data_IF_431308916276
#
_entry.id   IF_431308916276
#
_cell.length_a   1.000
_cell.length_b   1.000
_cell.length_c   1.000
_cell.angle_alpha   90.00
_cell.angle_beta   90.00
_cell.angle_gamma   90.00
#
_symmetry.space_group_name_H-M   'P 1'
#
loop_
_entity.id
_entity.type
_entity.pdbx_description
1 polymer ?
#
# COMPACT_ATOMS: atom_id res chain seq x y z
N UNK A 1 -41.73 -116.12 -2.61
CA UNK A 1 -42.36 -116.02 -3.34
C UNK A 1 -42.93 -114.54 -3.45
N UNK A 2 -42.17 -113.62 -4.19
CA UNK A 2 -42.65 -112.11 -4.11
C UNK A 2 -40.91 -111.60 -3.38
N UNK A 3 -39.98 -110.58 -3.68
CA UNK A 3 -40.19 -109.18 -4.47
C UNK A 3 -40.80 -108.49 -3.68
N UNK A 4 -39.49 -107.08 -3.45
CA UNK A 4 -40.13 -105.82 -3.23
C UNK A 4 -38.17 -105.24 -3.25
N UNK A 5 -38.08 -104.81 -4.47
CA UNK A 5 -36.74 -103.89 -4.61
C UNK A 5 -37.29 -102.13 -4.84
N UNK A 6 -36.61 -101.39 -4.01
CA UNK A 6 -35.69 -100.60 -4.48
C UNK A 6 -36.08 -99.52 -3.50
N UNK A 7 -34.97 -98.98 -3.01
CA UNK A 7 -34.43 -97.71 -2.81
C UNK A 7 -34.74 -96.52 -1.53
N UNK A 8 -33.70 -96.67 -0.82
CA UNK A 8 -33.14 -95.64 0.15
C UNK A 8 -32.85 -94.67 -0.74
N UNK A 9 -33.64 -93.63 -0.90
CA UNK A 9 -32.82 -92.40 -1.09
C UNK A 9 -32.28 -92.07 -0.04
N UNK A 10 -30.55 -91.96 0.11
CA UNK A 10 -29.92 -91.21 0.43
C UNK A 10 -29.66 -90.02 0.14
N UNK A 11 -30.70 -88.80 0.70
CA UNK A 11 -30.24 -87.46 0.49
C UNK A 11 -28.99 -87.02 0.98
N UNK A 12 -28.25 -86.81 -0.11
CA UNK A 12 -26.59 -86.14 0.79
C UNK A 12 -26.75 -85.06 1.09
N UNK A 13 -26.51 -84.44 2.26
CA UNK A 13 -26.87 -83.10 3.11
C UNK A 13 -26.22 -82.27 1.81
N UNK A 14 -26.95 -80.81 1.75
CA UNK A 14 -26.37 -79.78 1.37
C UNK A 14 -25.23 -79.58 1.51
N UNK A 15 -24.33 -79.33 0.18
CA UNK A 15 -22.83 -78.62 1.02
C UNK A 15 -23.08 -77.25 1.01
N UNK A 16 -23.15 -76.76 2.06
CA UNK A 16 -22.69 -75.68 2.67
C UNK A 16 -21.73 -74.87 1.88
N UNK A 17 -21.91 -74.01 1.25
CA UNK A 17 -20.82 -73.19 0.07
C UNK A 17 -20.35 -72.39 1.35
N UNK A 18 -18.85 -71.98 1.75
CA UNK A 18 -18.63 -71.40 2.78
C UNK A 18 -18.17 -69.98 2.32
N UNK A 19 -18.96 -69.08 2.39
CA UNK A 19 -19.65 -67.90 2.20
C UNK A 19 -19.21 -66.87 3.12
N UNK A 20 -18.92 -67.02 4.60
CA UNK A 20 -19.42 -66.49 5.92
C UNK A 20 -17.62 -65.78 5.71
N UNK A 21 -16.52 -66.19 5.45
CA UNK A 21 -14.91 -65.86 5.39
C UNK A 21 -15.30 -64.86 4.84
N UNK A 22 -15.35 -64.53 3.41
CA UNK A 22 -15.83 -63.35 2.36
C UNK A 22 -16.16 -62.34 3.03
N UNK A 23 -17.31 -62.67 3.58
CA UNK A 23 -18.83 -61.57 3.99
C UNK A 23 -17.77 -60.95 5.45
N UNK A 24 -17.61 -61.39 5.93
CA UNK A 24 -16.72 -61.08 7.30
C UNK A 24 -15.08 -60.22 7.00
N UNK A 25 -14.51 -60.76 5.70
CA UNK A 25 -12.95 -59.97 5.52
C UNK A 25 -13.74 -58.72 4.51
N UNK A 26 -15.02 -58.54 3.54
CA UNK A 26 -15.49 -57.49 3.34
C UNK A 26 -15.84 -56.86 4.32
N UNK A 27 -16.55 -57.19 5.32
CA UNK A 27 -17.08 -56.11 6.79
C UNK A 27 -15.56 -55.59 7.32
N UNK A 28 -14.40 -56.46 7.72
CA UNK A 28 -13.43 -55.85 8.29
C UNK A 28 -12.87 -54.96 7.34
N UNK A 29 -12.81 -55.32 5.85
CA UNK A 29 -12.14 -53.95 5.02
C UNK A 29 -12.84 -53.09 5.08
N UNK A 30 -14.01 -52.73 5.19
CA UNK A 30 -15.04 -52.13 5.07
C UNK A 30 -14.74 -50.99 6.42
N UNK A 31 -14.69 -51.72 7.86
CA UNK A 31 -14.46 -51.17 9.29
C UNK A 31 -13.47 -50.49 8.78
N UNK A 32 -12.52 -51.36 8.20
CA UNK A 32 -10.64 -50.66 8.85
C UNK A 32 -10.39 -49.45 7.65
N UNK A 33 -10.98 -49.34 6.63
CA UNK A 33 -11.34 -48.03 6.16
C UNK A 33 -11.74 -46.98 6.71
N UNK A 34 -13.13 -47.17 7.35
CA UNK A 34 -13.92 -46.25 7.74
C UNK A 34 -13.36 -45.68 8.98
N UNK A 35 -12.58 -46.84 10.14
CA UNK A 35 -11.72 -46.03 11.28
C UNK A 35 -10.30 -45.61 10.22
N UNK A 36 -9.75 -45.85 8.90
CA UNK A 36 -9.05 -45.06 8.25
C UNK A 36 -9.06 -43.78 8.35
N UNK A 37 -9.78 -43.69 7.33
CA UNK A 37 -10.40 -42.07 7.17
C UNK A 37 -10.84 -41.47 7.97
N UNK A 38 -11.66 -41.87 9.22
CA UNK A 38 -11.54 -41.21 10.31
C UNK A 38 -10.36 -40.56 11.18
N UNK A 39 -9.32 -41.73 11.21
CA UNK A 39 -8.72 -41.14 11.74
C UNK A 39 -8.16 -40.00 10.62
N UNK A 40 -7.94 -39.91 9.53
CA UNK A 40 -6.81 -39.02 8.63
C UNK A 40 -7.97 -37.56 8.75
N UNK A 41 -9.25 -37.42 8.82
CA UNK A 41 -10.10 -36.66 9.10
C UNK A 41 -9.23 -35.67 10.68
N UNK A 42 -9.84 -36.66 11.61
CA UNK A 42 -9.34 -35.89 13.00
C UNK A 42 -7.81 -35.48 12.85
N UNK A 43 -6.85 -36.26 12.01
CA UNK A 43 -5.63 -35.35 12.29
C UNK A 43 -4.94 -34.17 11.40
N UNK A 44 -6.20 -34.04 10.42
CA UNK A 44 -6.58 -32.66 9.72
C UNK A 44 -7.03 -31.83 10.57
N UNK A 45 -8.53 -32.31 11.26
CA UNK A 45 -8.56 -31.09 11.86
C UNK A 45 -7.76 -30.61 13.45
N UNK A 46 -7.19 -32.17 14.28
CA UNK A 46 -6.13 -31.21 14.69
C UNK A 46 -5.04 -30.24 14.65
N UNK A 47 -4.50 -30.32 13.12
CA UNK A 47 -3.55 -29.59 12.64
C UNK A 47 -4.41 -28.37 12.28
N UNK A 48 -5.40 -28.29 11.36
CA UNK A 48 -6.49 -26.77 11.25
C UNK A 48 -6.82 -26.42 12.80
N UNK A 49 -6.84 -26.90 13.90
CA UNK A 49 -7.45 -26.31 15.11
C UNK A 49 -5.98 -25.51 15.49
N UNK A 50 -4.87 -26.44 15.38
CA UNK A 50 -3.69 -25.65 15.69
C UNK A 50 -3.25 -24.43 14.99
N UNK A 51 -3.48 -24.63 13.78
CA UNK A 51 -2.97 -23.53 13.05
C UNK A 51 -4.02 -22.39 13.48
N UNK A 52 -5.20 -22.45 13.38
CA UNK A 52 -6.18 -21.32 13.81
C UNK A 52 -5.80 -20.45 14.76
N UNK A 53 -5.62 -21.96 15.97
CA UNK A 53 -4.80 -20.89 17.26
C UNK A 53 -3.26 -20.18 16.85
N UNK A 54 -2.55 -20.52 16.32
CA UNK A 54 -1.61 -19.90 15.91
C UNK A 54 -1.76 -18.06 15.54
N UNK A 55 -2.57 -18.77 14.21
CA UNK A 55 -3.09 -17.42 13.54
C UNK A 55 -3.44 -15.89 14.83
N UNK A 56 -4.71 -16.52 15.74
CA UNK A 56 -5.05 -15.26 16.36
C UNK A 56 -4.05 -15.02 17.39
N UNK A 57 -3.03 -16.14 17.70
CA UNK A 57 -2.25 -15.86 18.26
C UNK A 57 -0.67 -14.58 17.55
N UNK A 58 -0.84 -15.00 16.55
CA UNK A 58 0.34 -13.92 15.99
C UNK A 58 -0.64 -12.92 15.63
N UNK A 59 -1.29 -12.45 15.36
CA UNK A 59 -2.53 -11.69 15.36
C UNK A 59 -2.41 -10.66 16.50
N UNK A 60 -2.74 -11.41 17.67
CA UNK A 60 -2.35 -10.45 18.81
C UNK A 60 -1.09 -10.08 19.43
N UNK A 61 -0.27 -10.78 18.92
CA UNK A 61 1.17 -10.40 18.98
C UNK A 61 2.19 -9.03 18.30
N UNK A 62 1.07 -8.78 17.10
CA UNK A 62 1.06 -7.77 15.93
C UNK A 62 0.48 -6.42 16.68
N UNK A 63 -1.11 -6.68 16.79
CA UNK A 63 -1.74 -5.53 17.71
C UNK A 63 -1.02 -5.21 18.68
N UNK A 64 -0.40 -6.03 19.80
CA UNK A 64 0.61 -5.77 20.69
C UNK A 64 1.65 -4.65 20.05
N UNK A 65 2.23 -4.79 19.04
CA UNK A 65 3.07 -3.63 18.47
C UNK A 65 2.57 -2.62 18.28
N UNK A 66 1.38 -2.67 17.27
CA UNK A 66 0.27 -1.44 17.48
C UNK A 66 0.17 -0.59 18.52
N UNK A 67 0.06 -1.27 19.87
CA UNK A 67 -0.36 -0.85 21.34
C UNK A 67 0.86 -0.07 22.03
N UNK A 68 2.23 -0.79 21.69
CA UNK A 68 3.51 -0.57 21.42
C UNK A 68 3.79 1.18 21.29
N UNK A 69 3.57 1.32 20.09
CA UNK A 69 4.06 2.12 19.33
C UNK A 69 3.07 3.34 19.51
N UNK A 70 1.64 3.05 19.21
CA UNK A 70 0.96 4.56 20.62
C UNK A 70 1.14 4.37 21.28
N UNK A 71 2.00 3.46 22.46
CA UNK A 71 2.33 4.36 23.52
C UNK A 71 3.62 4.99 23.76
N UNK A 72 4.51 4.48 23.06
CA UNK A 72 5.59 5.23 22.51
C UNK A 72 5.07 7.10 22.50
N UNK A 73 4.17 7.02 21.12
CA UNK A 73 4.07 8.34 20.56
C UNK A 73 3.32 9.05 21.33
N UNK A 74 2.23 8.27 22.37
CA UNK A 74 1.79 9.03 23.36
C UNK A 74 2.04 9.48 24.43
N UNK A 75 3.72 9.16 24.99
CA UNK A 75 4.92 9.66 25.88
C UNK A 75 5.49 10.26 25.56
N UNK A 76 6.07 10.54 24.52
CA UNK A 76 7.30 11.52 23.99
C UNK A 76 6.53 12.48 23.24
N UNK A 77 6.51 13.61 22.76
CA UNK A 77 5.74 14.83 21.92
C UNK A 77 7.31 15.03 20.91
N UNK A 78 8.07 14.82 21.86
CA UNK A 78 9.40 15.49 21.04
C UNK A 78 10.42 14.26 20.61
N UNK A 79 10.51 14.39 18.98
CA UNK A 79 10.97 13.57 17.68
C UNK A 79 12.28 13.36 17.83
N UNK A 80 13.30 14.05 18.42
CA UNK A 80 14.50 14.11 19.33
C UNK A 80 15.01 13.62 19.96
N UNK A 81 14.44 13.49 21.19
CA UNK A 81 14.40 11.74 22.16
C UNK A 81 14.22 10.37 21.68
N UNK A 82 13.21 10.51 21.19
CA UNK A 82 13.15 8.91 20.20
C UNK A 82 13.57 8.85 19.19
N UNK A 83 14.33 7.77 18.66
CA UNK A 83 14.33 6.94 17.50
C UNK A 83 13.39 6.57 16.91
N UNK A 84 12.55 7.51 16.42
CA UNK A 84 11.17 6.77 15.51
C UNK A 84 12.04 6.41 14.31
N UNK A 85 12.71 6.91 13.49
CA UNK A 85 12.84 6.42 12.00
C UNK A 85 13.36 5.60 12.02
N UNK A 86 14.96 5.08 12.92
CA UNK A 86 15.59 3.52 12.66
C UNK A 86 16.24 3.57 14.03
N UNK A 87 15.20 2.64 14.76
CA UNK A 87 15.59 2.33 15.91
C UNK A 87 15.58 0.41 15.93
N UNK A 88 16.81 -0.49 15.47
CA UNK A 88 16.59 -1.67 15.57
C UNK A 88 16.41 -2.55 17.21
N UNK A 89 16.90 -1.77 18.50
CA UNK A 89 16.40 -1.99 19.76
C UNK A 89 15.23 -1.80 20.19
N UNK A 90 14.56 -0.88 19.96
CA UNK A 90 13.04 -0.64 20.31
C UNK A 90 12.03 -1.02 19.20
N UNK A 91 12.29 -1.39 17.92
CA UNK A 91 11.76 -1.83 16.91
C UNK A 91 11.75 -3.28 16.27
N UNK A 92 12.63 -4.09 16.66
CA UNK A 92 13.58 -5.52 15.93
C UNK A 92 13.02 -6.41 16.75
N UNK A 93 12.23 -6.98 16.30
CA UNK A 93 12.26 -8.88 17.53
C UNK A 93 11.59 -8.39 18.68
N UNK A 94 11.09 -7.73 19.03
CA UNK A 94 10.14 -7.76 20.33
C UNK A 94 9.50 -8.17 20.84
N UNK A 95 9.80 -8.99 22.35
CA UNK A 95 9.72 -10.22 22.21
C UNK A 95 8.17 -9.59 23.55
N UNK A 96 6.70 -10.86 22.52
CA UNK A 96 5.54 -10.40 23.25
C UNK A 96 5.74 -11.36 24.66
N UNK A 97 5.46 -12.64 23.85
CA UNK A 97 5.65 -13.67 24.77
C UNK A 97 7.45 -15.37 24.38
N UNK A 98 7.16 -14.71 26.13
CA UNK A 98 8.63 -15.74 26.11
C UNK A 98 8.57 -17.36 26.73
N UNK A 99 8.18 -17.86 25.61
CA UNK A 99 8.15 -19.36 25.67
C UNK A 99 9.19 -20.18 25.95
N UNK A 100 9.09 -20.92 27.00
CA UNK A 100 10.42 -21.61 27.04
C UNK A 100 10.60 -22.56 26.21
N UNK A 101 9.95 -22.82 25.03
CA UNK A 101 10.27 -23.33 23.71
C UNK A 101 10.70 -22.13 22.62
N UNK A 102 11.61 -21.78 22.01
CA UNK A 102 11.38 -20.97 20.85
C UNK A 102 10.25 -20.79 19.55
N UNK A 103 9.47 -21.94 19.53
CA UNK A 103 8.81 -22.69 18.90
C UNK A 103 7.28 -21.98 18.78
N UNK A 104 7.18 -21.55 20.52
CA UNK A 104 6.24 -21.32 20.97
C UNK A 104 6.31 -19.54 21.62
N UNK A 105 7.67 -19.59 21.03
CA UNK A 105 8.17 -17.51 21.60
C UNK A 105 7.82 -16.71 20.04
N UNK A 106 7.22 -15.64 20.82
CA UNK A 106 6.14 -14.47 19.77
C UNK A 106 6.93 -13.21 20.27
N UNK A 107 7.33 -12.75 18.74
CA UNK A 107 8.05 -11.84 18.78
C UNK A 107 7.52 -10.81 16.87
N UNK A 108 7.38 -9.94 17.55
CA UNK A 108 6.88 -8.51 16.48
C UNK A 108 8.60 -7.66 15.64
N UNK A 109 8.29 -7.33 15.28
CA UNK A 109 8.91 -6.07 14.37
C UNK A 109 8.13 -5.40 13.96
N UNK A 110 8.76 -3.91 13.92
CA UNK A 110 8.17 -2.95 12.96
C UNK A 110 8.98 -2.19 12.10
N UNK A 111 8.37 -2.53 10.58
CA UNK A 111 9.63 -2.59 9.60
C UNK A 111 8.68 -1.37 8.65
N UNK A 112 9.96 -0.58 8.15
CA UNK A 112 9.54 0.20 6.70
C UNK A 112 10.63 0.10 6.08
N UNK A 113 10.54 0.23 4.48
CA UNK A 113 11.76 0.57 3.53
C UNK A 113 12.44 2.27 4.05
N UNK A 114 13.51 1.58 3.17
CA UNK A 114 14.51 2.83 3.27
C UNK A 114 14.46 3.23 1.83
N UNK A 115 13.54 4.50 2.39
CA UNK A 115 13.23 5.72 0.85
C UNK A 115 15.06 6.25 0.24
N UNK A 116 15.64 5.95 0.60
CA UNK A 116 16.73 6.51 0.04
C UNK A 116 17.75 5.31 -0.58
N UNK A 117 17.52 3.76 -0.04
CA UNK A 117 18.12 3.08 -1.21
C UNK A 117 17.57 2.81 -2.61
N UNK A 118 18.41 3.19 -3.44
CA UNK A 118 18.00 3.08 -4.88
C UNK A 118 17.57 1.41 -5.05
N UNK A 119 18.32 0.29 -4.62
CA UNK A 119 18.14 -1.01 -4.87
C UNK A 119 16.55 -1.14 -4.53
N UNK A 120 16.15 -0.46 -3.26
CA UNK A 120 14.70 -1.16 -2.43
C UNK A 120 15.23 -2.56 -1.98
N UNK A 121 16.54 -3.45 -1.35
CA UNK A 121 17.02 -4.11 -0.85
C UNK A 121 17.08 -4.33 0.75
N UNK A 122 16.65 -3.43 1.71
CA UNK A 122 16.98 -3.52 3.02
C UNK A 122 15.43 -2.50 3.37
N UNK A 123 15.43 -2.60 4.20
CA UNK A 123 14.24 -2.46 5.46
C UNK A 123 15.27 -2.10 6.69
N UNK A 124 14.29 -0.92 7.33
CA UNK A 124 14.81 -0.29 8.58
C UNK A 124 13.71 -0.60 9.35
N UNK A 125 14.26 -0.61 10.48
CA UNK A 125 12.96 -0.94 11.72
C UNK A 125 12.93 0.16 12.52
N UNK A 126 11.56 1.01 12.42
CA UNK A 126 11.00 2.11 12.63
C UNK A 126 9.60 2.81 12.00
N UNK A 127 9.49 3.80 12.33
CA UNK A 127 8.06 4.51 11.46
C UNK A 127 7.99 4.91 10.32
N UNK A 128 7.13 5.22 9.40
CA UNK A 128 7.47 6.23 8.49
C UNK A 128 6.17 7.25 9.12
N UNK A 129 6.46 9.01 8.95
CA UNK A 129 5.16 10.08 8.56
C UNK A 129 4.64 9.55 7.11
N UNK A 130 3.39 9.31 7.59
CA UNK A 130 2.16 10.07 6.37
C UNK A 130 1.92 11.23 6.51
N UNK A 131 2.16 11.70 7.08
CA UNK A 131 2.17 13.71 6.85
C UNK A 131 2.85 14.20 5.85
N UNK A 132 4.04 13.14 5.51
CA UNK A 132 4.87 13.77 4.01
C UNK A 132 3.91 13.05 3.24
N UNK A 133 3.11 12.46 2.80
CA UNK A 133 2.25 12.10 1.96
C UNK A 133 1.12 12.99 1.58
N UNK A 134 0.67 13.19 0.38
CA UNK A 134 -0.64 14.17 -0.01
C UNK A 134 -1.95 13.19 0.97
N UNK A 135 -2.73 13.72 1.60
CA UNK A 135 -4.07 13.20 1.78
C UNK A 135 -5.38 13.38 0.45
N UNK A 136 -5.37 12.39 0.10
CA UNK A 136 -6.68 12.73 -1.16
C UNK A 136 -8.28 13.13 -0.17
N UNK A 137 -8.37 13.11 0.97
CA UNK A 137 -9.63 13.32 1.28
C UNK A 137 -9.41 14.76 1.75
N UNK A 138 -8.06 15.58 2.05
CA UNK A 138 -8.18 16.80 2.39
C UNK A 138 -8.21 17.72 1.15
N UNK A 139 -8.10 17.16 0.30
CA UNK A 139 -7.60 17.88 -1.49
C UNK A 139 -8.68 19.16 -1.49
N UNK A 140 -10.30 18.50 -1.35
CA UNK A 140 -11.53 19.20 -2.29
C UNK A 140 -11.43 20.48 -0.62
N UNK A 141 -10.98 20.27 0.29
CA UNK A 141 -11.01 21.23 1.94
C UNK A 141 -10.08 22.57 1.68
N UNK A 142 -8.78 22.42 0.88
CA UNK A 142 -7.12 22.85 1.08
C UNK A 142 -7.56 24.21 0.55
N UNK A 143 -7.31 25.18 1.44
CA UNK A 143 -7.32 26.62 0.95
C UNK A 143 -6.43 26.71 0.13
N UNK A 144 -6.13 26.46 -1.19
CA UNK A 144 -5.18 26.71 -2.45
C UNK A 144 -5.24 27.75 -2.84
N UNK A 145 -3.84 28.30 -2.97
CA UNK A 145 -3.88 29.77 -3.99
C UNK A 145 -4.02 29.51 -5.26
N UNK A 146 -5.47 30.42 -5.21
CA UNK A 146 -5.79 30.29 -7.10
C UNK A 146 -5.45 31.54 -7.78
N UNK A 147 -4.31 32.32 -7.19
CA UNK A 147 -3.89 33.15 -7.96
C UNK A 147 -3.50 33.62 -9.40
N UNK A 148 -2.59 31.96 -9.76
CA UNK A 148 -2.43 31.90 -10.87
C UNK A 148 -3.52 31.15 -12.18
N UNK A 149 -4.47 31.25 -11.61
CA UNK A 149 -5.63 30.32 -11.98
C UNK A 149 -6.78 31.62 -12.06
N UNK A 150 -6.67 32.81 -11.60
CA UNK A 150 -7.85 33.80 -11.36
C UNK A 150 -8.61 34.19 -12.86
N UNK A 151 -7.09 34.06 -13.69
CA UNK A 151 -7.93 34.83 -15.29
C UNK A 151 -8.57 33.85 -15.65
N UNK A 152 -9.00 32.63 -15.07
CA UNK A 152 -9.51 31.50 -16.21
C UNK A 152 -11.04 31.47 -15.79
N UNK A 153 -11.53 32.15 -14.96
CA UNK A 153 -12.88 32.65 -14.60
C UNK A 153 -14.23 32.05 -15.88
N UNK A 154 -13.65 32.75 -16.77
CA UNK A 154 -14.46 33.32 -18.01
C UNK A 154 -14.33 31.98 -19.24
N UNK A 155 -15.65 31.09 -19.42
CA UNK A 155 -15.84 30.29 -20.04
C UNK A 155 -16.41 30.68 -21.25
N UNK A 156 -16.33 29.71 -22.65
CA UNK A 156 -16.52 30.12 -24.15
C UNK A 156 -17.79 30.86 -23.95
N UNK A 157 -19.05 30.51 -23.51
CA UNK A 157 -19.95 30.99 -23.41
C UNK A 157 -19.91 33.03 -23.08
N UNK A 158 -19.05 33.20 -22.28
CA UNK A 158 -18.70 34.43 -21.67
C UNK A 158 -19.35 34.73 -20.24
N UNK A 159 -19.79 33.29 -19.69
CA UNK A 159 -20.65 33.24 -18.04
C UNK A 159 -18.80 33.22 -17.16
N UNK A 160 -19.00 33.66 -15.86
CA UNK A 160 -18.33 33.71 -15.31
C UNK A 160 -18.42 32.48 -14.22
N UNK A 161 -17.67 31.52 -14.44
CA UNK A 161 -17.24 30.25 -13.30
C UNK A 161 -16.91 31.10 -11.70
N UNK A 162 -16.83 30.87 -10.87
CA UNK A 162 -16.13 31.23 -9.44
C UNK A 162 -15.41 29.90 -9.15
N UNK A 163 -15.93 29.00 -9.56
CA UNK A 163 -15.60 27.40 -8.69
C UNK A 163 -14.23 26.86 -9.83
N UNK A 164 -13.87 27.16 -11.34
CA UNK A 164 -13.14 26.79 -11.98
C UNK A 164 -11.78 27.18 -11.61
N UNK A 165 -11.49 28.41 -10.51
CA UNK A 165 -9.85 28.64 -10.55
C UNK A 165 -9.59 27.29 -9.29
N UNK A 166 -10.64 26.87 -8.12
CA UNK A 166 -10.11 26.31 -7.07
C UNK A 166 -10.01 24.80 -8.15
N UNK A 167 -10.79 24.27 -8.57
CA UNK A 167 -11.04 23.40 -9.58
C UNK A 167 -9.65 22.87 -10.41
N UNK A 168 -9.31 23.62 -10.84
CA UNK A 168 -7.78 23.96 -11.33
C UNK A 168 -6.28 24.19 -10.78
N UNK A 169 -6.61 24.58 -9.32
CA UNK A 169 -5.51 24.41 -8.51
C UNK A 169 -5.60 23.07 -7.56
N UNK A 170 -7.01 22.54 -7.54
CA UNK A 170 -7.21 21.01 -6.73
C UNK A 170 -6.15 20.07 -7.93
N UNK A 171 -6.81 20.28 -8.84
CA UNK A 171 -5.78 19.24 -10.42
C UNK A 171 -4.38 19.65 -10.04
N UNK A 172 -4.32 20.91 -10.33
CA UNK A 172 -2.43 20.80 -10.16
C UNK A 172 -1.82 20.30 -8.83
N UNK A 173 -2.58 19.90 -7.62
CA UNK A 173 -1.74 19.26 -7.04
C UNK A 173 -1.87 17.62 -7.19
N UNK A 174 -2.53 17.21 -7.57
CA UNK A 174 -2.57 15.72 -8.71
C UNK A 174 -1.68 15.70 -9.13
N UNK A 175 -1.14 16.98 -10.77
CA UNK A 175 -0.47 17.03 -11.42
C UNK A 175 1.19 16.90 -11.29
N UNK A 176 1.47 16.93 -9.50
CA UNK A 176 2.50 16.52 -9.30
C UNK A 176 2.77 14.92 -9.10
N UNK A 177 1.93 14.19 -9.48
CA UNK A 177 2.08 12.79 -9.05
C UNK A 177 2.45 11.97 -10.45
N UNK A 178 3.79 11.21 -10.77
CA UNK A 178 3.88 10.71 -11.77
C UNK A 178 3.47 10.03 -12.20
N UNK A 179 2.83 10.32 -13.99
CA UNK A 179 2.25 9.41 -14.81
C UNK A 179 0.89 9.66 -14.90
N UNK A 180 -0.02 11.01 -14.08
CA UNK A 180 -0.55 11.73 -13.74
C UNK A 180 -1.35 12.47 -15.53
N UNK A 181 -2.00 12.35 -15.61
CA UNK A 181 -2.84 12.95 -16.42
C UNK A 181 -4.09 13.76 -16.17
N UNK A 182 -4.66 15.20 -16.83
CA UNK A 182 -5.67 16.06 -16.73
C UNK A 182 -7.00 14.90 -16.14
N UNK A 183 -7.00 14.26 -17.43
CA UNK A 183 -8.27 13.30 -16.98
C UNK A 183 -8.54 12.13 -15.89
N UNK A 184 -6.97 11.91 -15.66
CA UNK A 184 -7.08 11.09 -14.13
C UNK A 184 -7.69 12.27 -13.35
N UNK A 185 -6.86 12.89 -12.88
CA UNK A 185 -6.90 13.87 -12.01
C UNK A 185 -8.62 14.07 -11.72
N UNK A 186 -9.17 14.93 -13.11
CA UNK A 186 -10.71 14.85 -12.58
C UNK A 186 -11.26 14.34 -12.55
N UNK A 187 -10.73 13.01 -12.96
CA UNK A 187 -12.07 11.42 -12.54
C UNK A 187 -11.78 11.02 -11.12
N UNK A 188 -10.22 11.99 -10.66
CA UNK A 188 -10.39 11.10 -9.68
C UNK A 188 -10.72 12.55 -7.96
N UNK A 189 -10.98 13.87 -8.84
CA UNK A 189 -11.70 14.62 -7.73
C UNK A 189 -13.21 14.61 -8.06
N UNK A 190 -13.78 13.91 -9.35
CA UNK A 190 -15.10 13.70 -9.16
C UNK A 190 -15.74 12.50 -8.65
N UNK A 191 -14.62 12.04 -8.49
CA UNK A 191 -15.01 10.58 -7.53
C UNK A 191 -14.98 11.03 -6.22
N UNK A 192 -14.82 12.30 -5.51
CA UNK A 192 -14.61 12.76 -4.25
C UNK A 192 -15.29 13.84 -3.83
N UNK A 193 -15.41 14.71 -5.28
CA UNK A 193 -16.65 15.66 -4.13
C UNK A 193 -17.89 15.03 -3.16
N UNK A 194 -18.98 16.00 -3.67
CA UNK A 194 -20.31 15.60 -3.11
C UNK A 194 -21.39 15.99 -4.14
N UNK A 195 -21.33 16.75 -5.46
CA UNK A 195 -22.08 17.26 -6.22
C UNK A 195 -21.77 15.87 -7.93
N UNK A 196 -22.76 15.99 -8.33
CA UNK A 196 -22.86 14.74 -9.42
C UNK A 196 -22.61 15.82 -11.00
N UNK A 197 -21.63 17.13 -10.59
CA UNK A 197 -21.80 17.85 -11.96
C UNK A 197 -19.75 17.59 -12.62
N UNK A 198 -20.25 17.11 -13.54
CA UNK A 198 -18.81 16.65 -14.18
C UNK A 198 -17.54 17.82 -14.64
N UNK A 199 -16.65 17.90 -13.85
CA UNK A 199 -15.94 18.66 -14.50
C UNK A 199 -15.21 18.33 -16.27
N UNK A 200 -14.47 19.37 -16.45
CA UNK A 200 -13.87 19.30 -18.10
C UNK A 200 -13.39 18.27 -18.70
N UNK A 201 -12.40 17.11 -17.79
CA UNK A 201 -12.06 15.96 -18.34
C UNK A 201 -12.49 14.97 -17.46
N UNK A 202 -13.65 15.05 -16.71
CA UNK A 202 -14.04 14.23 -15.04
C UNK A 202 -14.99 13.07 -15.52
N UNK A 203 -15.37 12.55 -14.77
CA UNK A 203 -16.53 11.48 -14.98
C UNK A 203 -16.72 11.40 -13.68
N UNK A 204 -18.38 11.18 -13.84
CA UNK A 204 -19.31 11.25 -12.74
C UNK A 204 -20.40 9.61 -12.55
N UNK A 205 -21.66 10.00 -12.01
CA UNK A 205 -22.52 9.01 -12.01
C UNK A 205 -22.88 8.51 -13.22
N UNK A 206 -23.11 9.03 -14.41
CA UNK A 206 -23.58 8.84 -15.34
C UNK A 206 -22.28 7.94 -16.28
N UNK A 207 -21.67 8.24 -16.22
CA UNK A 207 -20.13 7.55 -17.00
C UNK A 207 -19.96 5.86 -15.87
N UNK A 208 -20.10 6.05 -14.87
CA UNK A 208 -19.95 5.02 -13.96
C UNK A 208 -21.03 3.76 -13.78
N UNK A 209 -22.77 4.28 -14.32
CA UNK A 209 -23.65 3.58 -14.68
C UNK A 209 -23.58 2.80 -16.01
N UNK A 210 -22.91 3.30 -16.60
CA UNK A 210 -22.88 2.95 -18.24
C UNK A 210 -21.81 1.89 -17.96
N UNK A 211 -21.25 1.75 -17.19
CA UNK A 211 -19.70 0.33 -17.13
C UNK A 211 -21.16 -0.73 -16.99
N UNK A 212 -21.86 -0.92 -16.29
CA UNK A 212 -22.55 -1.91 -15.64
C UNK A 212 -22.08 -2.39 -14.91
N UNK A 213 -21.09 -2.22 -14.46
CA UNK A 213 -20.52 -3.01 -12.84
C UNK A 213 -21.38 -2.21 -11.52
N UNK A 214 -21.59 -3.02 -10.94
CA UNK A 214 -22.46 -2.70 -9.28
C UNK A 214 -21.68 -1.79 -8.53
N UNK A 215 -21.20 -0.76 -9.37
CA UNK A 215 -20.52 0.47 -8.16
C UNK A 215 -20.80 2.11 -8.90
N UNK A 216 -21.01 2.65 -8.02
CA UNK A 216 -20.99 3.89 -8.49
C UNK A 216 -19.85 4.73 -7.90
N UNK A 217 -19.97 5.94 -8.19
CA UNK A 217 -18.87 7.11 -7.85
C UNK A 217 -19.11 7.16 -5.91
N UNK A 218 -17.94 7.64 -5.08
CA UNK A 218 -17.95 7.51 -3.68
C UNK A 218 -18.86 8.86 -3.30
N UNK A 219 -18.73 9.69 -4.06
CA UNK A 219 -19.22 11.34 -3.82
C UNK A 219 -18.51 11.70 -2.27
N UNK A 220 -17.78 11.45 -2.26
CA UNK A 220 -16.98 11.66 -0.67
C UNK A 220 -15.71 11.10 -0.25
N UNK A 221 -15.53 10.77 1.01
CA UNK A 221 -14.15 10.44 1.23
C UNK A 221 -13.60 9.17 1.44
N UNK A 222 -12.37 8.64 0.24
CA UNK A 222 -12.40 7.57 0.49
C UNK A 222 -12.04 6.88 1.24
N UNK A 223 -11.99 5.28 1.82
CA UNK A 223 -11.53 4.76 2.88
C UNK A 223 -10.27 3.98 2.37
N UNK A 224 -9.91 3.44 2.05
CA UNK A 224 -8.92 2.99 1.46
C UNK A 224 -8.48 3.44 -0.63
N UNK A 225 -6.65 3.47 -0.28
CA UNK A 225 -6.68 4.01 -1.86
C UNK A 225 -6.85 2.70 -3.20
N UNK A 226 -6.95 1.43 -2.49
CA UNK A 226 -7.74 0.58 -3.39
C UNK A 226 -8.98 1.09 -3.97
N UNK A 227 -9.58 2.49 -3.21
CA UNK A 227 -10.78 2.39 -3.98
C UNK A 227 -10.27 3.24 -5.43
N UNK A 228 -9.32 3.91 -5.86
CA UNK A 228 -8.80 4.04 -6.97
C UNK A 228 -8.80 3.62 -8.14
N UNK A 229 -8.83 2.37 -7.50
CA UNK A 229 -8.62 1.40 -9.03
C UNK A 229 -10.17 1.08 -9.48
N UNK A 230 -11.24 1.83 -9.02
CA UNK A 230 -12.61 2.22 -10.07
C UNK A 230 -12.51 3.14 -10.39
N UNK A 231 -11.90 4.18 -10.29
CA UNK A 231 -11.36 5.55 -11.02
C UNK A 231 -11.25 5.17 -12.76
N UNK A 232 -11.79 6.19 -12.93
CA UNK A 232 -11.52 6.07 -14.70
C UNK A 232 -10.43 5.89 -14.71
N UNK A 233 -9.56 5.40 -15.56
CA UNK A 233 -8.35 5.33 -16.05
C UNK A 233 -7.06 5.44 -15.19
N UNK A 234 -7.51 5.05 -14.03
CA UNK A 234 -6.45 4.18 -12.91
C UNK A 234 -5.80 3.04 -13.23
N UNK A 235 -4.86 2.28 -12.99
CA UNK A 235 -4.75 1.22 -13.23
C UNK A 235 -3.61 0.61 -12.10
N UNK A 236 -3.48 -0.61 -12.34
CA UNK A 236 -3.27 -1.34 -10.96
C UNK A 236 -1.40 -0.76 -11.04
N UNK A 237 -0.72 -0.07 -12.17
CA UNK A 237 0.77 0.44 -12.51
C UNK A 237 0.68 1.49 -12.13
N UNK A 238 -0.10 2.39 -11.56
CA UNK A 238 -0.08 3.61 -11.59
C UNK A 238 -0.25 3.85 -9.95
N UNK A 239 -0.94 2.88 -9.43
CA UNK A 239 -1.37 2.84 -7.83
C UNK A 239 0.48 2.09 -7.19
N UNK A 240 0.15 0.98 -7.68
CA UNK A 240 1.22 -0.09 -6.45
C UNK A 240 2.60 -0.25 -7.61
N UNK A 241 3.01 0.29 -8.47
CA UNK A 241 3.89 0.00 -9.42
C UNK A 241 4.33 -1.33 -9.46
N UNK A 242 5.39 -1.66 -9.01
CA UNK A 242 5.84 -3.36 -9.09
C UNK A 242 6.06 -3.68 -7.35
N UNK A 243 5.70 -3.01 -6.38
CA UNK A 243 5.33 -3.47 -5.55
C UNK A 243 4.29 -4.31 -5.20
N UNK A 244 4.08 -5.57 -5.46
CA UNK A 244 2.34 -6.13 -5.45
C UNK A 244 2.28 -6.42 -4.44
N UNK A 245 3.44 -6.77 -2.83
CA UNK A 245 2.84 -7.09 -2.10
C UNK A 245 2.88 -5.84 -0.60
N UNK A 246 3.16 -4.69 -1.41
CA UNK A 246 3.33 -3.38 -0.63
C UNK A 246 4.41 -3.49 0.65
N UNK A 247 5.65 -4.61 0.74
CA UNK A 247 6.86 -4.61 1.74
C UNK A 247 7.69 -2.85 1.31
N UNK A 248 7.92 -2.90 0.39
CA UNK A 248 9.24 -1.85 -0.17
C UNK A 248 10.38 -2.51 -0.48
N UNK A 249 10.53 -3.88 -0.76
CA UNK A 249 11.29 -4.54 -0.93
C UNK A 249 10.90 -4.92 -2.46
N UNK A 250 12.46 -4.58 -3.65
CA UNK A 250 12.76 -5.54 -4.61
C UNK A 250 12.68 -7.43 -4.55
N UNK A 251 11.06 -7.79 -4.84
CA UNK A 251 11.38 -9.19 -5.14
C UNK A 251 11.54 -10.16 -5.83
N UNK A 252 12.29 -11.27 -6.25
CA UNK A 252 12.60 -12.03 -7.37
C UNK A 252 11.74 -11.56 -8.58
N UNK A 253 10.01 -11.49 -7.91
CA UNK A 253 9.16 -11.37 -9.06
C UNK A 253 8.32 -10.29 -9.56
N UNK A 254 9.31 -9.17 -8.78
CA UNK A 254 9.18 -8.00 -9.26
C UNK A 254 10.50 -7.06 -10.15
N UNK A 255 11.28 -8.15 -10.75
CA UNK A 255 12.15 -8.16 -11.47
C UNK A 255 12.56 -9.02 -12.02
N UNK A 256 11.65 -9.62 -13.04
CA UNK A 256 11.68 -10.78 -14.04
C UNK A 256 10.96 -10.61 -15.06
N UNK A 257 10.43 -9.71 -15.44
CA UNK A 257 9.51 -8.67 -16.58
C UNK A 257 8.30 -9.43 -16.64
N UNK A 258 7.74 -9.85 -17.50
CA UNK A 258 6.53 -10.74 -17.75
C UNK A 258 6.64 -12.54 -17.27
N UNK A 259 7.32 -12.99 -16.16
CA UNK A 259 7.61 -14.15 -16.22
C UNK A 259 6.91 -14.70 -15.09
N UNK A 260 6.31 -13.92 -13.99
CA UNK A 260 5.70 -13.80 -13.01
C UNK A 260 4.94 -12.37 -12.56
N UNK A 261 3.37 -12.11 -12.23
CA UNK A 261 2.94 -11.11 -11.86
C UNK A 261 3.59 -10.59 -10.66
N UNK A 262 4.00 -9.23 -10.59
CA UNK A 262 2.93 -8.00 -11.07
C UNK A 262 4.13 -7.99 -12.67
N UNK A 263 3.82 -7.35 -13.79
CA UNK A 263 4.20 -6.88 -15.36
C UNK A 263 5.64 -5.96 -14.66
N UNK A 264 6.73 -6.21 -14.99
CA UNK A 264 7.49 -5.56 -14.86
C UNK A 264 8.71 -5.06 -15.59
N UNK A 265 9.60 -3.96 -15.59
CA UNK A 265 10.53 -3.72 -16.54
C UNK A 265 12.06 -4.55 -16.28
N UNK A 266 12.48 -5.20 -15.20
CA UNK A 266 13.29 -5.81 -14.70
C UNK A 266 14.73 -5.08 -14.62
N UNK A 267 14.63 -3.98 -14.50
CA UNK A 267 15.62 -2.80 -14.48
C UNK A 267 16.53 -2.99 -13.25
N UNK A 268 16.26 -3.74 -12.05
CA UNK A 268 16.74 -4.14 -10.98
C UNK A 268 16.82 -2.65 -9.79
N UNK A 269 15.86 -2.01 -10.16
CA UNK A 269 15.33 -0.92 -9.25
C UNK A 269 13.54 -0.84 -8.93
N UNK A 270 13.23 -1.29 -7.88
CA UNK A 270 12.12 -0.96 -7.51
C UNK A 270 10.88 0.40 -7.44
N UNK A 271 9.96 0.31 -9.02
CA UNK A 271 9.00 1.34 -9.11
C UNK A 271 8.07 1.76 -8.50
N UNK A 272 7.85 2.30 -7.14
CA UNK A 272 6.96 2.51 -6.04
C UNK A 272 5.45 3.47 -6.98
N UNK A 273 4.82 3.06 -6.92
CA UNK A 273 2.86 3.63 -7.35
C UNK A 273 2.79 4.87 -6.54
N UNK A 274 1.70 5.37 -6.53
CA UNK A 274 1.08 6.19 -5.97
C UNK A 274 0.87 6.16 -4.37
N UNK A 275 0.78 4.80 -4.10
CA UNK A 275 0.31 4.63 -2.81
C UNK A 275 1.54 4.84 -1.65
N UNK A 276 2.99 5.52 -2.32
CA UNK A 276 4.30 5.54 -1.78
C UNK A 276 3.47 7.02 -1.67
N UNK A 277 3.20 7.64 -2.16
CA UNK A 277 2.94 9.50 -2.60
C UNK A 277 1.40 9.82 -1.60
N UNK A 278 0.90 8.68 -1.70
CA UNK A 278 -0.47 9.15 -1.49
C UNK A 278 -1.17 8.73 0.15
N UNK A 279 -2.18 9.25 0.62
CA UNK A 279 -2.93 8.56 1.77
C UNK A 279 -4.52 9.03 1.71
N UNK A 280 -5.12 8.31 2.79
CA UNK A 280 -6.37 8.64 3.02
C UNK A 280 -6.51 9.19 4.45
N UNK A 281 -5.28 9.64 5.53
CA UNK A 281 -5.50 9.28 6.47
C UNK A 281 -4.77 10.24 7.83
N UNK A 282 -4.00 10.89 6.48
CA UNK A 282 -3.09 11.72 7.21
C UNK A 282 -3.50 13.05 7.70
N UNK A 283 -2.78 13.99 8.62
CA UNK A 283 -3.54 15.15 8.62
C UNK A 283 -2.54 16.13 8.36
N UNK A 284 -2.95 17.30 7.55
CA UNK A 284 -2.55 18.00 7.23
C UNK A 284 -1.94 19.34 8.08
N UNK A 285 -1.65 18.99 9.51
CA UNK A 285 -1.08 20.14 9.68
C UNK A 285 -0.04 20.85 9.42
N UNK A 286 0.43 22.09 9.13
CA UNK A 286 1.02 22.45 8.80
C UNK A 286 2.11 22.91 9.73
N UNK A 287 1.89 22.16 11.07
CA UNK A 287 2.81 22.55 12.41
C UNK A 287 3.67 21.46 12.51
N UNK A 288 4.63 21.78 13.65
CA UNK A 288 5.58 21.34 14.21
C UNK A 288 5.07 20.65 15.48
N UNK A 289 5.75 19.39 16.23
CA UNK A 289 5.00 18.81 17.44
C UNK A 289 5.35 19.86 18.68
N UNK A 290 5.89 21.19 18.69
CA UNK A 290 5.68 22.47 19.72
C UNK A 290 4.50 23.47 19.01
N UNK A 291 3.87 22.94 18.04
CA UNK A 291 2.82 24.16 17.55
C UNK A 291 3.82 25.30 16.63
N UNK A 292 4.83 25.10 16.31
CA UNK A 292 5.58 26.15 15.41
C UNK A 292 5.21 25.34 14.20
N UNK A 293 5.66 26.58 12.99
CA UNK A 293 5.07 26.34 11.75
C UNK A 293 6.16 25.53 11.05
N UNK A 294 6.02 24.19 10.09
CA UNK A 294 6.71 23.75 9.02
C UNK A 294 7.40 24.78 8.65
N UNK A 295 9.35 24.07 8.06
CA UNK A 295 9.64 25.06 7.42
C UNK A 295 9.34 24.61 5.84
N UNK A 296 8.81 25.25 5.36
CA UNK A 296 9.22 25.45 3.61
C UNK A 296 10.28 25.19 3.06
N UNK A 297 10.59 24.48 2.86
CA UNK A 297 12.15 23.90 1.81
C UNK A 297 11.82 24.43 0.35
N UNK A 298 10.63 24.51 -0.08
CA UNK A 298 10.12 24.56 -1.64
C UNK A 298 10.44 26.72 -1.64
N UNK A 299 10.42 27.24 -0.30
CA UNK A 299 10.13 28.74 -0.83
C UNK A 299 11.17 29.26 -1.78
N UNK A 300 10.66 30.58 -2.11
CA UNK A 300 11.43 31.24 -3.41
C UNK A 300 13.20 31.69 -2.97
N UNK A 301 13.32 31.73 -1.98
CA UNK A 301 14.59 32.75 -1.74
C UNK A 301 15.44 31.87 -0.97
N UNK A 302 16.08 31.49 -1.84
CA UNK A 302 17.69 30.37 -1.01
C UNK A 302 18.12 30.93 -0.04
N UNK A 303 18.52 32.12 0.54
CA UNK A 303 19.27 32.58 1.18
C UNK A 303 18.52 32.79 2.39
N UNK A 304 17.27 33.05 2.40
CA UNK A 304 16.69 32.76 3.54
C UNK A 304 16.12 31.24 4.17
N UNK A 305 15.82 30.14 2.87
CA UNK A 305 16.25 28.85 3.37
C UNK A 305 17.04 28.79 3.88
N UNK A 306 18.55 29.13 3.54
CA UNK A 306 19.95 28.75 4.09
C UNK A 306 20.07 28.98 5.52
N UNK A 307 19.37 30.52 5.98
CA UNK A 307 19.77 30.94 6.81
C UNK A 307 18.23 30.05 8.52
N UNK A 308 17.21 29.99 7.77
CA UNK A 308 16.27 28.77 8.53
C UNK A 308 16.49 27.58 8.67
N UNK A 309 17.21 27.43 7.38
CA UNK A 309 17.58 25.55 8.19
C UNK A 309 18.98 25.61 8.97
N UNK A 310 19.94 26.77 9.20
CA UNK A 310 21.35 26.75 9.55
C UNK A 310 20.62 26.93 10.98
N UNK A 311 19.25 27.79 11.32
CA UNK A 311 18.83 28.15 12.73
C UNK A 311 18.49 26.42 12.92
N UNK A 312 17.81 25.71 12.46
CA UNK A 312 16.85 24.79 12.92
C UNK A 312 17.64 23.32 13.20
N UNK A 313 18.70 23.42 12.19
CA UNK A 313 19.43 21.91 11.96
C UNK A 313 21.00 22.51 12.07
N UNK A 314 21.87 22.11 11.17
CA UNK A 314 23.43 22.49 10.86
C UNK A 314 23.65 23.03 9.62
N UNK A 315 24.76 23.86 9.37
CA UNK A 315 25.61 24.30 8.61
C UNK A 315 25.44 23.47 7.38
N UNK A 316 26.10 22.18 7.52
CA UNK A 316 26.73 21.32 6.19
C UNK A 316 24.65 20.73 6.01
N UNK A 317 23.98 20.56 6.99
CA UNK A 317 22.39 20.23 5.86
C UNK A 317 21.86 21.27 5.22
N UNK A 318 22.05 22.65 5.79
CA UNK A 318 21.55 23.63 5.24
C UNK A 318 22.18 23.78 3.50
N UNK A 319 23.74 24.22 3.67
CA UNK A 319 24.53 23.55 2.15
C UNK A 319 23.85 22.38 1.54
N UNK A 320 23.53 21.58 2.01
CA UNK A 320 23.10 20.51 0.86
C UNK A 320 21.89 20.42 0.44
N UNK A 321 20.88 20.80 1.61
CA UNK A 321 19.50 21.41 0.65
C UNK A 321 19.36 22.40 0.11
N UNK A 322 20.10 23.21 -0.31
CA UNK A 322 19.99 24.64 -0.84
C UNK A 322 21.16 24.35 -1.85
N UNK A 323 22.04 23.59 -2.36
CA UNK A 323 22.59 23.12 -3.40
C UNK A 323 22.28 21.83 -4.07
N UNK A 324 20.94 21.09 -3.59
CA UNK A 324 20.21 20.15 -3.82
C UNK A 324 19.52 21.04 -4.89
N UNK A 325 18.88 22.01 -4.03
CA UNK A 325 17.54 22.77 -4.98
C UNK A 325 18.10 23.85 -5.95
N UNK A 326 19.35 24.05 -6.19
CA UNK A 326 20.17 24.70 -6.89
C UNK A 326 20.74 23.56 -8.22
N UNK A 327 20.93 21.98 -8.18
CA UNK A 327 22.40 21.77 -8.73
C UNK A 327 20.93 20.21 -9.13
N UNK A 328 20.19 19.80 -8.13
CA UNK A 328 19.22 18.56 -7.91
C UNK A 328 19.96 17.19 -7.50
N UNK A 329 19.95 16.44 -7.96
CA UNK A 329 20.08 15.11 -7.21
C UNK A 329 21.32 14.99 -8.27
N UNK A 330 22.09 13.87 -8.14
CA UNK A 330 23.29 12.90 -9.38
C UNK A 330 23.70 11.75 -9.08
N UNK A 331 23.54 10.86 -9.61
CA UNK A 331 23.36 9.61 -9.10
C UNK A 331 25.01 9.03 -9.02
N UNK A 332 25.99 9.92 -9.18
CA UNK A 332 27.04 9.92 -8.51
C UNK A 332 27.76 11.13 -8.34
N UNK A 333 27.95 11.50 -7.17
CA UNK A 333 28.12 12.52 -6.32
C UNK A 333 29.85 12.95 -6.59
N UNK A 334 30.43 11.33 -6.39
CA UNK A 334 32.34 11.72 -6.87
C UNK A 334 32.19 12.28 -8.07
N UNK A 335 31.46 12.16 -9.21
CA UNK A 335 32.36 12.60 -10.96
C UNK A 335 32.34 14.11 -10.95
N UNK A 336 31.55 14.58 -9.60
CA UNK A 336 32.09 15.92 -9.49
C UNK A 336 31.02 16.50 -11.45
N UNK A 337 30.03 15.46 -11.99
CA UNK A 337 29.53 16.04 -13.21
C UNK A 337 27.92 16.65 -12.75
N UNK A 338 27.91 17.41 -12.31
CA UNK A 338 26.10 18.34 -11.92
C UNK A 338 25.82 18.82 -13.23
N UNK A 339 24.62 17.80 -13.55
CA UNK A 339 23.49 18.53 -14.41
C UNK A 339 23.31 19.81 -14.50
N UNK A 340 23.16 20.41 -15.55
CA UNK A 340 23.44 21.65 -16.18
C UNK A 340 21.35 21.85 -16.11
N UNK A 341 20.75 22.24 -15.61
CA UNK A 341 19.11 22.23 -15.59
C UNK A 341 18.81 22.13 -17.19
N UNK A 342 18.35 21.48 -17.22
CA UNK A 342 17.95 21.20 -18.95
C UNK A 342 16.27 21.11 -18.38
N UNK A 343 15.13 21.43 -19.25
CA UNK A 343 13.92 21.21 -18.81
C UNK A 343 13.27 19.53 -18.74
N UNK A 344 13.25 18.72 -19.03
CA UNK A 344 12.45 17.59 -19.20
C UNK A 344 12.89 16.20 -19.01
N UNK A 345 13.49 16.12 -18.01
CA UNK A 345 13.68 14.86 -17.54
C UNK A 345 13.00 14.16 -16.64
N UNK A 346 12.47 12.66 -16.76
CA UNK A 346 11.58 12.19 -15.76
C UNK A 346 11.41 12.40 -14.59
N UNK A 347 10.59 12.61 -13.38
CA UNK A 347 10.91 12.52 -12.10
C UNK A 347 10.88 11.20 -11.31
N UNK A 348 11.89 11.18 -11.05
CA UNK A 348 12.21 10.01 -10.40
C UNK A 348 11.59 10.55 -8.72
N UNK A 349 11.89 9.76 -7.96
CA UNK A 349 10.69 10.30 -6.37
C UNK A 349 11.18 11.09 -5.45
N UNK A 350 12.89 11.56 -5.86
CA UNK A 350 13.38 12.53 -5.45
C UNK A 350 13.29 13.97 -6.06
N UNK A 351 12.87 13.70 -7.44
CA UNK A 351 12.56 14.67 -8.05
C UNK A 351 11.17 15.27 -8.35
N UNK A 352 10.28 15.03 -7.21
CA UNK A 352 9.23 15.54 -7.19
C UNK A 352 9.16 16.63 -7.09
N UNK A 353 9.30 17.37 -8.03
CA UNK A 353 8.94 19.11 -8.21
C UNK A 353 7.60 19.44 -7.69
N UNK A 354 7.12 19.40 -7.00
CA UNK A 354 5.83 20.23 -6.44
C UNK A 354 5.56 21.78 -6.86
N UNK A 355 6.93 22.46 -7.35
CA UNK A 355 7.07 23.79 -7.66
C UNK A 355 7.46 23.55 -9.08
N UNK A 356 6.80 22.94 -10.16
CA UNK A 356 6.74 22.89 -11.34
C UNK A 356 5.37 22.38 -11.68
N UNK A 357 4.67 23.81 -11.18
CA UNK A 357 3.47 24.44 -11.55
C UNK A 357 4.52 25.26 -12.57
N UNK A 358 3.97 25.81 -13.65
CA UNK A 358 4.48 26.81 -14.64
C UNK A 358 5.30 27.98 -13.91
N UNK A 359 6.99 28.05 -14.04
CA UNK A 359 7.09 29.58 -13.40
C UNK A 359 6.87 30.38 -14.53
N UNK A 360 5.75 31.38 -14.16
CA UNK A 360 5.73 32.61 -14.22
C UNK A 360 6.08 34.04 -13.51
N UNK A 361 6.89 34.28 -13.40
CA UNK A 361 6.87 35.58 -12.35
C UNK A 361 6.04 35.75 -11.50
N UNK A 362 6.41 35.76 -10.17
CA UNK A 362 5.30 36.33 -9.70
C UNK A 362 6.56 37.59 -9.17
N UNK A 363 6.04 39.17 -9.37
CA UNK A 363 6.61 40.00 -9.01
C UNK A 363 5.18 40.29 -7.64
N UNK A 364 6.13 40.22 -6.44
CA UNK A 364 5.56 40.58 -5.02
C UNK A 364 4.21 41.69 -5.32
N UNK A 365 3.45 41.46 -4.39
CA UNK A 365 2.59 42.12 -3.19
C UNK A 365 2.07 40.76 -1.93
#
# INVERSE_FOLDING_TARGET
MKSNSHIIRTETPPTRRGSILVIVLVVVALLSLGAYTFSEMMMIEAQATGMYGRQVQTRAMADSGVELVSALLGDSLDPRDIGLYHDPDQFRAVTVIDGGNPALSGRFSVVAPIEADPNYRQIRFGLIDESARINLNAILSMELDTTDFELDTVTDDGTEDLDLPMELAQREVLMGLPGMTEEIADCILDWLDDDDDVRELGAELDYYDGLGVPYSPRNGPIASLDELLKVKGVDSWLLYGEDANRNGLLDPNEDDGDARPPDDDADGILTLGWNSLLTTTAREINLRADGEERLNVNQGLLTELYDALVEEFDEDTAKFVVAYRMYGSTDDPETGDWPVPEPEDPVTKGELNLARGYRREIRSV
#
